data_IF_502509636426
#
_entry.id   IF_502509636426
#
_cell.length_a   1.000
_cell.length_b   1.000
_cell.length_c   1.000
_cell.angle_alpha   90.00
_cell.angle_beta   90.00
_cell.angle_gamma   90.00
#
_symmetry.space_group_name_H-M   'P 1'
#
loop_
_entity.id
_entity.type
_entity.pdbx_description
1 polymer ?
#
# COMPACT_ATOMS: atom_id res chain seq x y z
N UNK A 1 1.78 1.61 -26.48
CA UNK A 1 0.85 1.25 -26.54
C UNK A 1 0.11 1.61 -25.40
N UNK A 2 -0.98 1.92 -25.43
CA UNK A 2 -1.91 1.87 -24.48
C UNK A 2 -2.29 0.66 -23.68
N UNK A 3 -2.24 1.01 -22.10
CA UNK A 3 -2.48 0.15 -21.45
C UNK A 3 -3.95 -0.52 -21.45
N UNK A 4 -3.94 -2.15 -21.95
CA UNK A 4 -5.36 -2.53 -21.59
C UNK A 4 -6.03 -2.33 -20.45
N UNK A 5 -7.75 -2.76 -20.43
CA UNK A 5 -8.37 -2.37 -19.19
C UNK A 5 -9.32 -3.66 -19.04
N UNK A 6 -8.85 -5.02 -18.96
CA UNK A 6 -9.67 -6.50 -19.21
C UNK A 6 -10.77 -6.67 -18.20
N UNK A 7 -10.68 -6.54 -17.42
CA UNK A 7 -12.02 -6.57 -16.11
C UNK A 7 -12.99 -5.60 -16.20
N UNK A 8 -12.39 -3.72 -17.04
CA UNK A 8 -13.54 -3.17 -17.22
C UNK A 8 -14.53 -3.06 -18.29
N UNK A 9 -13.23 -3.51 -19.40
CA UNK A 9 -13.81 -4.02 -21.03
C UNK A 9 -14.65 -4.79 -20.86
N UNK A 10 -14.47 -6.07 -20.09
CA UNK A 10 -15.32 -7.33 -20.23
C UNK A 10 -16.71 -6.16 -19.24
N UNK A 11 -16.39 -5.57 -18.56
CA UNK A 11 -17.91 -5.64 -17.55
C UNK A 11 -18.90 -4.69 -18.11
N UNK A 12 -18.37 -4.19 -18.73
CA UNK A 12 -19.36 -2.79 -19.75
C UNK A 12 -19.76 -3.79 -20.72
N UNK A 13 -18.83 -4.60 -21.70
CA UNK A 13 -19.29 -5.31 -22.89
C UNK A 13 -20.68 -6.56 -22.04
N UNK A 14 -20.32 -6.79 -21.34
CA UNK A 14 -21.46 -7.47 -20.59
C UNK A 14 -22.61 -7.01 -20.12
N UNK A 15 -22.53 -5.64 -19.29
CA UNK A 15 -23.50 -4.31 -19.40
C UNK A 15 -24.17 -4.25 -20.57
N UNK A 16 -23.99 -4.16 -21.55
CA UNK A 16 -24.27 -3.71 -22.55
C UNK A 16 -24.80 -4.91 -23.58
N UNK A 17 -24.42 -6.75 -23.15
CA UNK A 17 -24.88 -7.63 -23.99
C UNK A 17 -26.27 -7.93 -23.90
N UNK A 18 -27.25 -7.26 -23.28
CA UNK A 18 -28.75 -7.94 -22.92
C UNK A 18 -28.86 -9.17 -22.34
N UNK A 19 -27.90 -9.99 -21.64
CA UNK A 19 -27.91 -11.27 -21.44
C UNK A 19 -28.60 -11.26 -19.83
N UNK A 20 -29.63 -11.92 -19.94
CA UNK A 20 -30.66 -11.88 -18.51
C UNK A 20 -30.03 -12.44 -17.53
N UNK A 21 -29.61 -11.79 -16.81
CA UNK A 21 -28.89 -12.18 -15.22
C UNK A 21 -29.43 -12.96 -14.53
N UNK A 22 -29.36 -14.44 -14.29
CA UNK A 22 -30.03 -15.46 -13.72
C UNK A 22 -28.70 -15.60 -12.63
N UNK A 23 -27.57 -14.74 -12.20
CA UNK A 23 -26.18 -15.29 -11.05
C UNK A 23 -26.77 -14.01 -10.24
N UNK A 24 -25.93 -13.65 -8.94
CA UNK A 24 -25.72 -13.03 -8.01
C UNK A 24 -24.71 -11.76 -8.74
N UNK A 25 -25.34 -10.96 -8.61
CA UNK A 25 -25.87 -9.98 -7.03
C UNK A 25 -27.43 -10.41 -7.27
N UNK A 26 -28.22 -9.90 -6.23
CA UNK A 26 -29.36 -9.90 -6.08
C UNK A 26 -30.60 -9.04 -6.73
N UNK A 27 -29.70 -7.79 -7.11
CA UNK A 27 -30.35 -6.33 -8.49
C UNK A 27 -30.23 -6.88 -9.41
N UNK A 28 -30.05 -8.09 -9.96
CA UNK A 28 -29.95 -8.39 -11.41
C UNK A 28 -29.63 -6.94 -12.67
N UNK A 29 -28.43 -6.56 -12.23
CA UNK A 29 -28.42 -5.15 -12.87
C UNK A 29 -29.65 -4.18 -13.39
N UNK A 30 -30.46 -4.40 -12.12
CA UNK A 30 -31.40 -3.29 -12.23
C UNK A 30 -30.92 -1.98 -11.71
N UNK A 31 -30.90 -0.59 -12.22
CA UNK A 31 -30.48 0.50 -11.65
C UNK A 31 -31.01 0.60 -10.45
N UNK A 32 -30.96 0.69 -9.47
CA UNK A 32 -31.10 1.55 -8.71
C UNK A 32 -30.41 3.04 -8.02
N UNK A 33 -28.74 2.81 -7.72
CA UNK A 33 -27.64 3.69 -7.74
C UNK A 33 -27.42 4.31 -8.60
N UNK A 34 -27.22 3.55 -9.77
CA UNK A 34 -26.43 3.84 -10.98
C UNK A 34 -25.59 2.72 -11.04
N UNK A 35 -24.58 2.24 -10.26
CA UNK A 35 -23.69 1.36 -10.53
C UNK A 35 -24.33 -0.24 -10.80
N UNK A 36 -25.41 -0.51 -10.25
CA UNK A 36 -25.97 -2.16 -10.74
C UNK A 36 -25.44 -2.97 -11.75
N UNK A 37 -25.38 -1.62 -13.03
CA UNK A 37 -25.36 -2.49 -14.35
C UNK A 37 -23.68 -3.22 -14.26
N UNK A 38 -22.74 -2.76 -13.58
CA UNK A 38 -21.18 -2.98 -13.55
C UNK A 38 -21.06 -3.92 -12.44
N UNK A 39 -21.73 -3.78 -11.43
CA UNK A 39 -21.90 -4.99 -10.52
C UNK A 39 -22.10 -6.14 -10.99
N UNK A 40 -21.36 -7.27 -11.04
CA UNK A 40 -21.09 -8.81 -11.39
C UNK A 40 -20.70 -9.39 -10.33
N UNK A 41 -20.25 -10.70 -10.39
CA UNK A 41 -19.95 -11.96 -10.00
C UNK A 41 -19.23 -12.65 -10.60
N UNK A 42 -18.54 -14.07 -10.35
CA UNK A 42 -17.83 -14.96 -11.25
C UNK A 42 -18.98 -15.34 -12.02
N UNK A 43 -18.44 -15.02 -12.90
CA UNK A 43 -19.85 -15.43 -14.14
C UNK A 43 -18.59 -16.14 -15.54
N UNK A 44 -19.32 -16.44 -16.50
CA UNK A 44 -18.18 -17.25 -17.79
C UNK A 44 -17.36 -16.07 -18.26
N UNK A 45 -16.48 -16.24 -17.82
CA UNK A 45 -15.59 -15.15 -18.53
C UNK A 45 -14.87 -13.72 -17.65
N UNK A 46 -15.47 -13.67 -16.80
CA UNK A 46 -15.28 -12.59 -15.24
C UNK A 46 -14.05 -13.11 -14.32
N UNK A 47 -13.62 -14.40 -14.55
CA UNK A 47 -12.38 -15.12 -13.82
C UNK A 47 -12.66 -14.83 -12.31
N UNK A 48 -12.04 -15.33 -11.67
CA UNK A 48 -11.91 -15.45 -10.39
C UNK A 48 -11.04 -14.97 -9.87
N UNK A 49 -10.96 -14.40 -8.66
CA UNK A 49 -9.66 -13.35 -7.92
C UNK A 49 -8.63 -14.03 -7.50
N UNK A 50 -9.12 -15.54 -6.70
CA UNK A 50 -8.28 -16.51 -6.07
C UNK A 50 -7.70 -17.44 -6.67
N UNK A 51 -8.24 -17.84 -8.28
CA UNK A 51 -7.35 -19.22 -8.95
C UNK A 51 -7.44 -18.00 -10.63
N UNK A 52 -7.27 -16.87 -10.85
CA UNK A 52 -7.82 -16.38 -12.01
C UNK A 52 -6.42 -16.92 -13.11
N UNK A 53 -7.27 -17.16 -14.15
CA UNK A 53 -6.79 -17.24 -15.72
C UNK A 53 -6.82 -16.39 -16.55
N UNK A 54 -7.81 -15.35 -16.63
CA UNK A 54 -8.27 -14.56 -17.65
C UNK A 54 -8.24 -13.15 -17.48
N UNK A 55 -9.23 -12.29 -17.14
CA UNK A 55 -9.00 -11.18 -17.00
C UNK A 55 -8.42 -10.37 -15.42
N UNK A 56 -8.70 -10.80 -14.84
CA UNK A 56 -8.05 -10.54 -13.65
C UNK A 56 -6.51 -10.91 -13.59
N UNK A 57 -6.12 -12.03 -13.56
CA UNK A 57 -4.61 -12.67 -14.38
C UNK A 57 -3.83 -10.99 -15.04
N UNK A 58 -5.03 -10.90 -16.34
CA UNK A 58 -3.55 -9.87 -17.08
C UNK A 58 -3.96 -8.55 -16.98
N UNK A 59 -5.19 -8.38 -15.58
CA UNK A 59 -4.89 -6.96 -15.02
C UNK A 59 -4.09 -6.81 -14.13
N UNK A 60 -4.00 -8.19 -13.08
CA UNK A 60 -2.26 -8.04 -12.19
C UNK A 60 -1.12 -8.52 -12.81
N UNK A 61 -1.23 -9.07 -14.03
CA UNK A 61 -0.01 -8.73 -14.60
C UNK A 61 0.21 -7.15 -15.52
N UNK A 62 -0.65 -5.92 -15.55
CA UNK A 62 -0.47 -4.81 -16.12
C UNK A 62 -0.09 -4.65 -14.09
N UNK A 63 -0.20 -4.56 -13.70
CA UNK A 63 0.34 -4.03 -12.38
C UNK A 63 1.56 -4.25 -12.17
N UNK A 64 1.78 -5.67 -12.53
CA UNK A 64 3.37 -5.98 -12.30
C UNK A 64 4.64 -5.44 -12.73
N UNK A 65 4.10 -5.08 -14.18
CA UNK A 65 4.91 -4.83 -14.90
C UNK A 65 4.69 -2.99 -14.54
N UNK A 66 4.12 -2.31 -13.85
CA UNK A 66 4.05 -0.85 -13.97
C UNK A 66 4.93 -0.67 -12.53
N UNK A 67 4.86 -1.43 -11.52
CA UNK A 67 5.73 -1.60 -10.47
C UNK A 67 6.94 -2.10 -10.22
N UNK A 68 7.26 -3.09 -11.01
CA UNK A 68 8.42 -3.46 -11.43
C UNK A 68 8.41 -4.66 -10.36
N UNK A 69 7.48 -5.34 -10.14
CA UNK A 69 7.64 -6.38 -8.83
C UNK A 69 7.77 -8.18 -9.75
N UNK A 70 7.65 -9.28 -8.91
CA UNK A 70 7.83 -10.20 -9.52
C UNK A 70 6.49 -10.83 -9.84
N UNK A 71 5.61 -10.41 -8.73
CA UNK A 71 3.92 -10.33 -8.63
C UNK A 71 3.78 -9.35 -7.90
N UNK A 72 2.19 -8.56 -8.39
CA UNK A 72 0.95 -7.85 -7.51
C UNK A 72 -0.19 -8.21 -7.93
N UNK A 73 -0.52 -8.99 -6.73
CA UNK A 73 -2.01 -9.18 -6.63
C UNK A 73 -2.76 -8.45 -5.99
N UNK A 74 -4.37 -8.52 -6.89
CA UNK A 74 -5.20 -7.24 -6.14
C UNK A 74 -5.98 -8.34 -4.59
N UNK A 75 -6.09 -7.30 -4.40
CA UNK A 75 -7.43 -7.06 -2.64
C UNK A 75 -8.46 -6.50 -2.94
N UNK A 76 -9.19 -6.58 -2.31
CA UNK A 76 -11.02 -6.02 -2.55
C UNK A 76 -11.14 -5.31 -1.59
N UNK A 77 -10.06 -6.18 -0.11
CA UNK A 77 -10.72 -5.78 1.19
C UNK A 77 -9.33 -4.63 2.03
N UNK A 78 -9.06 -4.12 1.24
CA UNK A 78 -7.75 -3.29 1.61
C UNK A 78 -6.35 -4.04 1.58
N UNK A 79 -5.21 -3.40 2.05
CA UNK A 79 -3.96 -3.95 2.73
C UNK A 79 -3.97 -4.53 3.84
N UNK A 80 -5.19 -4.29 4.74
CA UNK A 80 -5.50 -5.66 5.65
C UNK A 80 -5.74 -6.66 5.64
N UNK A 81 -6.25 -7.05 4.25
CA UNK A 81 -6.00 -8.94 3.61
C UNK A 81 -4.65 -9.24 3.40
N UNK A 82 -3.80 -7.87 2.86
CA UNK A 82 -2.34 -8.35 2.69
C UNK A 82 -2.02 -8.31 3.66
N UNK A 83 -1.67 -7.39 4.62
CA UNK A 83 -0.86 -7.80 5.86
C UNK A 83 -2.06 -7.43 6.86
N UNK A 84 -2.32 -8.14 7.45
CA UNK A 84 -3.62 -8.08 8.59
C UNK A 84 -3.31 -7.44 9.58
N UNK A 85 -3.49 -5.83 9.05
CA UNK A 85 -3.05 -4.45 9.52
C UNK A 85 -1.93 -4.04 10.41
N UNK A 86 -1.02 -3.23 10.05
CA UNK A 86 0.13 -2.85 11.25
C UNK A 86 -0.55 -2.07 12.35
N UNK A 87 0.31 -3.32 13.97
CA UNK A 87 -0.31 -2.56 14.91
C UNK A 87 -1.40 -3.69 15.42
N UNK A 88 -2.37 -3.60 14.95
CA UNK A 88 -3.48 -4.04 15.87
C UNK A 88 -3.91 -5.57 15.17
N UNK A 89 -3.85 -5.68 13.79
CA UNK A 89 -3.92 -7.11 13.15
C UNK A 89 -2.68 -8.00 13.06
N UNK A 90 -1.45 -7.09 13.41
CA UNK A 90 0.10 -7.97 13.60
C UNK A 90 -0.22 -8.69 14.81
N UNK A 91 -1.34 -7.87 15.92
CA UNK A 91 -1.07 -8.79 16.81
C UNK A 91 -2.19 -9.56 16.90
N UNK A 92 -3.34 -9.62 15.98
CA UNK A 92 -4.33 -10.49 15.57
C UNK A 92 -3.65 -11.95 15.14
N UNK A 93 -2.88 -11.27 14.22
CA UNK A 93 -2.55 -12.31 13.31
C UNK A 93 -1.46 -13.03 14.74
N UNK A 94 -0.33 -12.69 15.13
CA UNK A 94 0.76 -13.58 15.89
C UNK A 94 -0.62 -14.28 16.88
N UNK A 95 -1.80 -13.69 17.44
CA UNK A 95 -2.47 -14.48 18.57
C UNK A 95 -3.04 -15.90 17.53
N UNK A 96 -3.35 -15.13 16.27
CA UNK A 96 -4.27 -16.79 15.50
C UNK A 96 -3.47 -17.63 14.89
N UNK A 97 -1.98 -16.98 14.72
CA UNK A 97 -1.01 -17.94 13.84
C UNK A 97 0.03 -18.60 15.04
N UNK A 98 -0.15 -18.14 16.28
CA UNK A 98 0.70 -18.40 17.10
C UNK A 98 2.39 -18.04 17.08
N UNK A 99 2.78 -16.87 17.09
CA UNK A 99 3.80 -16.63 16.81
C UNK A 99 4.46 -15.55 17.72
N UNK A 100 5.59 -15.00 18.23
CA UNK A 100 6.04 -13.75 18.92
C UNK A 100 5.92 -12.67 18.10
N UNK A 101 5.99 -11.67 18.60
CA UNK A 101 6.37 -10.09 18.04
C UNK A 101 7.34 -9.82 19.50
N UNK A 102 8.78 -9.69 18.64
CA UNK A 102 9.75 -8.63 19.10
C UNK A 102 9.60 -6.69 18.92
N UNK A 103 9.00 -6.25 19.77
CA UNK A 103 9.05 -4.41 19.50
C UNK A 103 10.46 -4.35 19.31
N UNK A 104 10.40 -3.37 18.20
CA UNK A 104 11.62 -2.50 18.37
C UNK A 104 11.23 -0.76 18.27
N UNK A 105 11.47 -0.48 19.43
CA UNK A 105 11.29 0.62 20.28
C UNK A 105 12.29 2.22 19.29
N UNK A 106 11.52 3.03 19.56
CA UNK A 106 11.68 4.01 18.97
C UNK A 106 12.75 4.85 20.10
N UNK A 107 13.92 5.37 19.58
CA UNK A 107 15.06 6.01 20.46
C UNK A 107 13.80 7.31 21.05
N UNK A 108 14.92 7.38 22.10
CA UNK A 108 14.43 8.40 23.47
C UNK A 108 14.39 10.07 22.49
N UNK A 109 14.55 9.83 21.83
CA UNK A 109 14.78 11.08 20.69
C UNK A 109 13.46 11.49 19.77
N UNK A 110 12.73 10.19 19.63
CA UNK A 110 11.41 9.88 18.82
C UNK A 110 10.65 10.11 20.06
N UNK A 111 10.65 9.79 21.55
CA UNK A 111 9.44 9.99 22.49
C UNK A 111 8.52 11.24 22.09
N UNK A 112 7.23 11.50 21.67
CA UNK A 112 6.39 12.27 21.66
C UNK A 112 5.88 11.87 20.01
N UNK A 113 6.35 11.84 19.24
CA UNK A 113 6.03 11.65 17.84
C UNK A 113 4.68 10.68 17.82
N UNK A 114 3.21 10.60 18.27
CA UNK A 114 2.83 10.00 18.04
C UNK A 114 2.56 9.23 16.56
N UNK A 115 2.13 8.35 16.61
CA UNK A 115 2.14 7.29 14.96
C UNK A 115 3.60 7.78 14.75
N UNK A 116 4.60 8.01 14.79
CA UNK A 116 5.92 7.54 14.09
C UNK A 116 6.62 6.96 14.99
N UNK A 117 7.33 5.70 14.58
CA UNK A 117 8.45 4.52 14.94
C UNK A 117 10.03 4.80 13.97
N UNK A 118 10.73 5.59 14.00
CA UNK A 118 11.90 5.57 13.11
C UNK A 118 12.88 4.74 13.60
N UNK A 119 12.96 3.82 12.81
CA UNK A 119 14.04 2.83 13.32
C UNK A 119 15.28 2.88 12.43
N UNK A 120 16.45 2.68 13.13
CA UNK A 120 17.92 2.62 12.54
C UNK A 120 18.69 1.51 12.14
N UNK A 121 19.40 1.46 11.01
CA UNK A 121 19.85 0.36 10.87
C UNK A 121 20.78 -0.07 11.82
N UNK A 122 21.35 0.39 12.67
CA UNK A 122 21.78 0.12 14.54
C UNK A 122 21.25 -0.94 15.29
N UNK A 123 20.25 0.32 15.62
CA UNK A 123 19.11 -0.54 16.06
C UNK A 123 18.25 -1.85 15.74
N UNK A 124 18.06 -1.94 14.46
CA UNK A 124 18.31 -3.21 14.11
C UNK A 124 18.98 -4.61 13.92
N UNK A 125 20.46 -3.75 13.39
CA UNK A 125 21.11 -4.81 14.17
C UNK A 125 21.44 -5.46 15.01
N UNK A 126 21.47 -4.52 16.14
CA UNK A 126 21.18 -4.70 17.82
C UNK A 126 20.32 -5.94 18.37
N UNK A 127 19.30 -5.70 18.05
CA UNK A 127 18.05 -6.58 17.97
C UNK A 127 17.89 -7.77 16.90
N UNK A 128 18.64 -8.06 16.05
CA UNK A 128 18.95 -9.42 15.38
C UNK A 128 19.88 -9.97 16.11
N UNK A 129 20.81 -9.12 16.28
CA UNK A 129 22.30 -10.18 16.81
C UNK A 129 21.82 -10.30 18.28
N UNK A 130 20.72 -9.79 19.21
CA UNK A 130 20.82 -9.73 20.31
C UNK A 130 19.31 -11.33 20.31
N UNK A 131 18.42 -11.73 19.69
CA UNK A 131 17.93 -12.82 19.21
C UNK A 131 19.02 -13.64 18.71
N UNK A 132 19.57 -13.65 18.03
CA UNK A 132 20.86 -14.76 17.54
C UNK A 132 21.30 -15.28 18.54
N UNK A 133 21.92 -14.48 19.37
CA UNK A 133 22.81 -14.85 20.50
C UNK A 133 21.68 -15.95 21.46
N UNK A 134 20.38 -15.80 21.62
CA UNK A 134 19.51 -16.76 22.48
C UNK A 134 18.84 -17.54 21.69
N UNK A 135 19.38 -18.16 20.22
CA UNK A 135 19.47 -19.15 19.24
C UNK A 135 17.63 -19.15 18.45
N UNK A 136 17.14 -17.38 18.53
CA UNK A 136 16.20 -17.16 17.84
C UNK A 136 16.41 -16.76 16.38
N UNK A 137 15.77 -16.79 15.46
CA UNK A 137 15.81 -16.19 14.31
C UNK A 137 14.39 -15.60 13.52
N UNK A 138 14.20 -14.48 13.48
CA UNK A 138 12.96 -13.80 13.10
C UNK A 138 12.57 -14.59 11.89
N UNK A 139 11.21 -14.82 11.37
CA UNK A 139 10.57 -14.93 10.00
C UNK A 139 10.68 -13.49 9.23
N UNK A 140 10.54 -12.60 9.68
CA UNK A 140 10.99 -11.77 9.16
C UNK A 140 10.61 -9.94 9.92
N UNK A 141 11.06 -9.00 9.39
CA UNK A 141 11.03 -7.84 9.80
C UNK A 141 10.03 -6.76 9.00
N UNK A 142 9.07 -6.56 10.09
CA UNK A 142 8.17 -5.69 9.49
C UNK A 142 8.16 -4.40 9.87
N UNK A 143 8.15 -3.02 9.14
CA UNK A 143 7.75 -1.64 9.55
C UNK A 143 7.12 -1.14 8.31
N UNK A 144 6.26 0.19 8.78
CA UNK A 144 5.37 0.83 8.09
C UNK A 144 6.36 2.44 7.41
N UNK A 145 5.97 2.27 6.66
CA UNK A 145 6.57 3.30 5.32
C UNK A 145 5.75 3.67 4.48
N UNK A 146 5.12 4.67 3.99
CA UNK A 146 5.42 5.74 4.82
C UNK A 146 4.66 5.78 6.25
N UNK A 147 4.68 6.53 7.49
CA UNK A 147 4.11 6.30 8.61
C UNK A 147 2.33 6.85 8.04
N UNK A 148 1.32 7.22 9.50
CA UNK A 148 0.73 7.88 9.37
C UNK A 148 0.55 9.76 8.82
N UNK A 149 1.81 9.99 9.35
CA UNK A 149 2.39 11.84 9.76
C UNK A 149 3.16 11.84 8.17
N UNK A 150 3.89 10.95 7.55
CA UNK A 150 3.93 10.95 6.35
C UNK A 150 5.51 10.73 6.45
N UNK A 151 6.23 10.56 7.75
CA UNK A 151 7.71 10.04 7.87
C UNK A 151 8.14 9.17 7.12
N UNK A 152 8.77 8.45 6.57
CA UNK A 152 9.45 7.59 5.70
C UNK A 152 10.73 6.82 6.25
N UNK A 153 10.66 5.48 6.53
CA UNK A 153 12.05 4.69 7.05
C UNK A 153 13.08 4.70 5.39
N UNK A 154 14.68 4.59 6.40
CA UNK A 154 15.79 4.56 5.57
C UNK A 154 15.60 2.76 4.83
N UNK A 155 14.93 2.44 4.47
CA UNK A 155 14.50 1.42 3.71
C UNK A 155 15.34 0.63 2.90
N UNK A 156 16.47 1.05 2.09
CA UNK A 156 17.75 0.80 2.16
C UNK A 156 18.93 0.18 2.58
N UNK A 157 18.90 1.16 3.92
CA UNK A 157 19.61 0.78 4.88
C UNK A 157 19.41 -0.41 5.89
N UNK A 158 17.84 -0.12 6.36
CA UNK A 158 16.92 -1.46 7.15
C UNK A 158 16.92 -2.79 6.22
N UNK A 159 16.94 -2.99 4.65
CA UNK A 159 16.88 -3.69 3.89
C UNK A 159 18.13 -4.18 3.50
N UNK A 160 19.20 -3.92 3.82
CA UNK A 160 21.19 -4.43 3.74
C UNK A 160 21.28 -5.15 4.93
N UNK A 161 20.19 -4.35 6.11
CA UNK A 161 20.63 -5.14 7.45
C UNK A 161 20.04 -6.71 7.20
N UNK A 162 18.83 -7.11 6.86
CA UNK A 162 17.65 -7.69 6.87
C UNK A 162 18.46 -8.82 5.99
N UNK A 163 19.29 -8.13 5.04
CA UNK A 163 19.89 -9.69 3.96
C UNK A 163 21.05 -10.09 4.59
N UNK A 164 21.69 -9.18 5.17
CA UNK A 164 23.33 -9.47 5.76
C UNK A 164 22.71 -10.56 7.30
N UNK A 165 21.39 -10.61 7.37
CA UNK A 165 21.20 -11.95 8.63
C UNK A 165 20.18 -12.52 8.34
N UNK A 166 20.23 -12.84 6.60
CA UNK A 166 18.91 -13.66 6.18
C UNK A 166 17.34 -13.50 6.46
N UNK A 167 17.05 -12.11 6.84
CA UNK A 167 15.65 -12.32 7.04
C UNK A 167 14.98 -11.29 6.23
N UNK A 168 14.06 -11.71 5.63
CA UNK A 168 12.91 -10.88 4.73
C UNK A 168 12.47 -9.56 5.61
N UNK A 169 12.82 -8.37 4.70
CA UNK A 169 12.01 -7.11 5.06
C UNK A 169 10.65 -6.87 4.63
N UNK A 170 9.98 -6.97 5.04
CA UNK A 170 8.30 -6.69 5.15
C UNK A 170 8.10 -5.11 5.50
N UNK A 171 7.30 -4.66 4.56
CA UNK A 171 6.71 -3.00 4.63
C UNK A 171 5.25 -2.82 4.51
N UNK A 172 4.76 -2.11 5.14
CA UNK A 172 3.60 -1.69 5.19
C UNK A 172 3.55 -0.91 4.40
N UNK A 173 3.30 -0.25 3.28
CA UNK A 173 3.22 0.80 2.31
C UNK A 173 1.75 1.26 2.03
N UNK A 174 0.96 1.33 2.83
CA UNK A 174 -0.39 1.66 2.68
C UNK A 174 -0.52 2.85 2.57
N UNK A 175 0.20 4.25 3.27
CA UNK A 175 0.37 5.26 2.63
C UNK A 175 1.10 5.72 1.42
N UNK A 176 1.56 5.23 0.56
CA UNK A 176 2.73 5.13 -0.20
C UNK A 176 2.58 4.21 -1.50
N UNK A 177 1.76 3.62 -2.43
CA UNK A 177 1.19 2.99 -3.30
C UNK A 177 1.76 4.36 -4.72
N UNK A 178 1.71 5.35 -4.44
CA UNK A 178 2.16 6.22 -5.70
C UNK A 178 3.62 6.84 -5.23
N UNK A 179 4.59 6.38 -4.59
CA UNK A 179 6.28 6.30 -4.55
C UNK A 179 6.51 5.86 -5.75
N UNK A 180 5.68 4.79 -6.05
CA UNK A 180 6.52 3.86 -7.38
C UNK A 180 6.57 5.07 -8.57
N UNK A 181 5.99 5.85 -8.42
CA UNK A 181 5.68 6.42 -9.86
C UNK A 181 6.35 8.61 -9.91
N UNK A 182 7.10 8.27 -8.48
CA UNK A 182 7.77 9.51 -8.94
C UNK A 182 9.12 9.36 -9.43
N UNK A 183 10.10 10.63 -9.65
CA UNK A 183 11.00 10.47 -10.65
C UNK A 183 12.18 9.75 -10.03
N UNK A 184 12.43 9.58 -8.83
CA UNK A 184 13.11 8.64 -8.30
C UNK A 184 12.16 7.30 -7.42
N UNK A 185 12.27 6.16 -7.85
CA UNK A 185 11.23 5.71 -7.43
C UNK A 185 11.52 5.17 -5.68
N UNK A 186 10.85 5.68 -4.89
CA UNK A 186 10.56 5.45 -3.63
C UNK A 186 10.27 4.55 -2.98
N UNK A 187 9.05 3.41 -4.16
CA UNK A 187 8.22 2.24 -3.67
C UNK A 187 9.59 1.13 -2.85
N UNK A 188 8.73 0.21 -1.73
CA UNK A 188 9.58 -0.34 -0.51
C UNK A 188 10.23 -1.75 -1.41
N UNK A 189 9.78 -2.29 -2.86
CA UNK A 189 10.08 -2.88 -3.24
C UNK A 189 11.63 -3.02 -4.22
N UNK A 190 11.56 -1.65 -4.33
CA UNK A 190 12.81 -0.89 -5.35
C UNK A 190 13.72 -0.32 -4.38
N UNK A 191 13.20 -0.80 -2.84
CA UNK A 191 14.31 -0.12 -1.94
C UNK A 191 14.97 -1.25 -1.24
N UNK A 192 14.47 -2.07 -1.55
CA UNK A 192 14.62 -3.69 -0.94
C UNK A 192 14.18 -4.45 -0.38
N UNK A 193 12.80 -3.73 -0.39
CA UNK A 193 11.57 -4.81 0.45
C UNK A 193 11.38 -6.30 -0.23
N UNK A 194 11.65 -7.66 0.21
CA UNK A 194 11.18 -8.57 0.13
C UNK A 194 9.43 -8.33 -0.56
N UNK A 195 8.80 -7.67 0.56
CA UNK A 195 7.33 -7.78 0.29
C UNK A 195 6.85 -6.43 0.68
N UNK A 196 5.73 -5.89 0.05
CA UNK A 196 4.93 -4.69 1.08
C UNK A 196 4.18 -5.06 0.68
N UNK A 197 2.61 -4.16 1.28
CA UNK A 197 1.65 -3.97 0.93
C UNK A 197 1.00 -2.60 0.48
N UNK A 198 0.21 -1.99 -0.36
CA UNK A 198 -0.27 -0.88 -0.79
C UNK A 198 -1.60 -0.65 -0.52
N UNK A 199 -2.47 0.57 0.14
CA UNK A 199 -3.93 0.56 0.10
C UNK A 199 -4.15 1.66 -0.96
N UNK A 200 -4.62 1.39 -1.82
CA UNK A 200 -3.99 1.63 -3.04
C UNK A 200 -5.31 2.78 -3.21
N UNK A 201 -6.35 2.34 -2.83
CA UNK A 201 -7.79 3.60 -2.26
C UNK A 201 -6.89 4.85 -1.48
N UNK A 202 -6.06 4.55 -0.63
CA UNK A 202 -5.70 5.69 0.21
C UNK A 202 -4.88 7.14 -0.84
N UNK A 203 -4.11 6.60 -1.73
CA UNK A 203 -3.65 7.82 -2.58
C UNK A 203 -3.35 7.68 -3.74
N UNK A 204 -4.42 6.48 -4.72
CA UNK A 204 -4.27 6.40 -5.79
C UNK A 204 -6.07 6.34 -6.09
N UNK A 205 -6.19 6.79 -7.73
CA UNK A 205 -7.58 6.84 -7.99
C UNK A 205 -8.40 5.33 -8.29
N UNK A 206 -8.39 4.45 -6.74
CA UNK A 206 -9.02 3.63 -6.63
C UNK A 206 -9.81 3.69 -5.77
N UNK A 207 -11.38 2.89 -5.89
CA UNK A 207 -12.50 3.17 -4.99
C UNK A 207 -12.24 1.81 -3.64
N UNK A 208 -12.74 3.25 -2.73
CA UNK A 208 -12.37 2.10 -1.25
C UNK A 208 -12.16 0.70 -1.21
N UNK A 209 -11.36 0.18 -0.23
CA UNK A 209 -11.21 -1.23 0.27
C UNK A 209 -9.68 -1.74 -1.42
N UNK A 210 -9.71 -1.14 -2.63
CA UNK A 210 -8.72 -1.97 -3.56
C UNK A 210 -7.40 -1.67 -2.75
N UNK A 211 -6.53 -2.52 -2.86
CA UNK A 211 -5.02 -2.32 -2.70
C UNK A 211 -4.37 -3.84 -3.38
N UNK A 212 -3.01 -3.49 -3.02
CA UNK A 212 -1.95 -4.42 -3.77
C UNK A 212 -1.36 -5.06 -2.98
N UNK A 213 -0.76 -6.65 -3.10
CA UNK A 213 0.19 -7.39 -2.69
C UNK A 213 1.32 -7.20 -3.48
N UNK A 214 2.46 -7.04 -2.79
CA UNK A 214 3.49 -6.29 -3.89
C UNK A 214 4.62 -7.72 -3.21
N UNK A 215 5.24 -8.51 -4.58
CA UNK A 215 6.73 -9.45 -4.13
C UNK A 215 7.54 -8.94 -4.72
N UNK A 216 8.81 -9.06 -4.35
CA UNK A 216 10.10 -8.64 -5.33
C UNK A 216 10.26 -10.15 -5.63
N UNK A 217 11.11 -9.66 -6.66
CA UNK A 217 12.20 -11.28 -7.43
C UNK A 217 12.57 -11.87 -6.26
N UNK A 218 13.07 -12.03 -5.26
CA UNK A 218 14.10 -12.27 -4.77
C UNK A 218 13.01 -12.69 -3.28
N UNK A 219 12.23 -12.59 -2.72
CA UNK A 219 11.20 -12.51 -2.13
C UNK A 219 10.95 -14.80 -1.32
N UNK A 220 10.82 -14.47 -0.06
CA UNK A 220 10.73 -15.91 0.02
C UNK A 220 9.92 -17.27 -0.16
N UNK A 221 9.19 -16.01 -0.62
CA UNK A 221 7.52 -17.32 -0.92
C UNK A 221 7.55 -16.29 -2.93
N UNK A 222 7.79 -17.33 -3.31
CA UNK A 222 7.16 -17.27 -5.00
C UNK A 222 6.15 -18.38 -5.11
N UNK A 223 5.58 -18.97 -4.73
CA UNK A 223 4.69 -20.05 -5.13
C UNK A 223 3.15 -19.42 -4.91
N UNK A 224 3.04 -19.03 -5.93
CA UNK A 224 1.66 -18.23 -6.12
C UNK A 224 0.56 -19.33 -5.18
N UNK A 225 0.44 -20.56 -5.84
CA UNK A 225 -0.95 -20.50 -5.06
C UNK A 225 -1.01 -20.86 -3.68
N UNK A 226 0.22 -20.72 -2.95
CA UNK A 226 0.50 -20.41 -1.45
C UNK A 226 -0.23 -19.49 -1.23
N UNK A 227 0.35 -18.07 -2.02
CA UNK A 227 0.29 -16.59 -1.63
C UNK A 227 -1.28 -16.28 -1.42
N UNK A 228 -1.90 -16.84 -3.01
CA UNK A 228 -3.66 -16.95 -3.46
C UNK A 228 -4.52 -17.38 -2.12
N UNK A 229 -3.93 -18.69 -1.77
CA UNK A 229 -4.70 -19.69 -0.30
C UNK A 229 -4.52 -18.68 0.63
N UNK A 230 -3.31 -18.31 1.14
CA UNK A 230 -3.30 -17.07 2.19
C UNK A 230 -4.29 -15.67 1.84
N UNK A 231 -4.20 -15.23 1.47
CA UNK A 231 -5.22 -14.27 0.58
C UNK A 231 -6.73 -15.07 0.66
N UNK A 232 -6.60 -15.97 0.50
CA UNK A 232 -8.47 -16.67 0.27
C UNK A 232 -8.87 -16.74 1.66
N UNK A 233 -8.12 -17.03 2.67
CA UNK A 233 -8.20 -17.76 3.86
C UNK A 233 -8.82 -16.77 4.63
N UNK A 234 -8.65 -15.29 4.32
CA UNK A 234 -9.16 -14.15 5.26
C UNK A 234 -10.21 -13.01 4.00
N UNK A 235 -9.89 -13.60 3.01
CA UNK A 235 -10.96 -13.01 1.57
C UNK A 235 -12.12 -13.01 1.52
N UNK A 236 -12.79 -12.01 0.94
CA UNK A 236 -14.36 -12.23 0.94
C UNK A 236 -14.59 -13.73 -0.41
N UNK A 237 -15.27 -15.09 -0.27
CA UNK A 237 -15.59 -15.77 -1.32
C UNK A 237 -16.34 -14.55 -2.58
N UNK A 238 -16.85 -13.60 -2.61
CA UNK A 238 -17.45 -12.81 -3.40
C UNK A 238 -16.86 -11.56 -3.78
N UNK A 239 -15.32 -11.28 -4.07
CA UNK A 239 -14.70 -9.74 -4.20
C UNK A 239 -15.47 -8.99 -5.17
N UNK A 240 -15.81 -8.05 -4.68
CA UNK A 240 -15.89 -7.05 -5.20
C UNK A 240 -15.43 -6.56 -6.79
N UNK A 241 -16.78 -6.53 -7.81
CA UNK A 241 -16.17 -6.39 -9.11
C UNK A 241 -15.79 -4.71 -9.44
N UNK A 242 -16.60 -3.75 -8.71
CA UNK A 242 -16.66 -2.53 -8.51
C UNK A 242 -15.10 -2.17 -8.06
N UNK A 243 -14.24 -2.74 -6.87
CA UNK A 243 -13.26 -2.75 -6.87
C UNK A 243 -12.23 -3.46 -7.58
N UNK A 244 -12.18 -4.29 -8.31
CA UNK A 244 -11.28 -4.68 -8.71
C UNK A 244 -11.72 -3.76 -10.93
N UNK A 245 -11.95 -3.27 -11.04
CA UNK A 245 -12.67 -2.38 -12.26
C UNK A 245 -11.59 -1.29 -11.83
N UNK A 246 -11.86 -0.58 -10.60
CA UNK A 246 -11.40 0.53 -9.96
C UNK A 246 -9.89 0.12 -10.22
N UNK A 247 -9.51 -0.85 -9.69
CA UNK A 247 -7.65 -1.54 -9.62
C UNK A 247 -7.22 -1.70 -11.40
N UNK A 248 -8.31 -2.50 -12.01
CA UNK A 248 -8.07 -1.96 -13.63
C UNK A 248 -7.58 -1.08 -14.60
N UNK A 249 -8.38 0.07 -14.01
CA UNK A 249 -8.39 1.21 -14.36
C UNK A 249 -7.34 2.27 -13.98
N UNK A 250 -7.07 1.77 -12.83
CA UNK A 250 -6.01 2.50 -12.28
C UNK A 250 -4.61 2.23 -12.93
N UNK A 251 -4.43 0.98 -13.71
CA UNK A 251 -3.23 0.72 -14.28
C UNK A 251 -3.31 1.48 -15.45
N UNK A 252 -3.98 1.60 -16.67
CA UNK A 252 -4.25 2.63 -17.67
C UNK A 252 -4.35 4.11 -17.30
N UNK A 253 -4.50 4.80 -16.03
CA UNK A 253 -4.39 6.27 -15.87
C UNK A 253 -2.61 5.66 -14.88
N UNK A 254 -1.99 5.19 -14.42
CA UNK A 254 -0.85 5.39 -13.96
C UNK A 254 0.18 4.86 -14.95
N UNK A 255 -0.08 4.18 -16.22
CA UNK A 255 0.47 4.14 -17.40
C UNK A 255 0.83 5.44 -18.59
N UNK A 256 -0.11 6.42 -17.81
CA UNK A 256 -0.75 7.33 -18.90
C UNK A 256 0.63 8.80 -18.50
N UNK A 257 -0.03 9.43 -18.21
CA UNK A 257 0.06 11.05 -17.61
C UNK A 257 0.35 11.11 -16.45
N UNK A 258 -0.04 10.15 -15.82
CA UNK A 258 0.17 10.47 -14.08
C UNK A 258 1.25 10.79 -13.50
N UNK A 259 2.56 9.88 -13.61
CA UNK A 259 3.69 10.50 -13.23
C UNK A 259 4.37 11.85 -13.33
N UNK A 260 3.92 12.71 -14.73
CA UNK A 260 4.20 13.92 -14.81
C UNK A 260 3.35 14.65 -13.67
N UNK A 261 1.96 14.15 -13.87
CA UNK A 261 0.96 15.26 -12.67
C UNK A 261 1.40 14.82 -11.64
N UNK A 262 2.01 13.90 -10.80
CA UNK A 262 2.42 13.45 -9.35
C UNK A 262 3.27 14.70 -9.08
N UNK A 263 4.22 14.70 -10.22
CA UNK A 263 5.59 15.66 -9.62
C UNK A 263 5.22 17.32 -9.99
N UNK A 264 3.88 17.73 -10.47
CA UNK A 264 3.26 19.18 -10.49
C UNK A 264 3.06 18.93 -9.27
N UNK A 265 2.04 17.82 -8.99
CA UNK A 265 1.81 17.86 -7.63
C UNK A 265 2.47 18.20 -6.64
N UNK A 266 3.51 17.31 -6.21
CA UNK A 266 4.63 17.39 -5.36
C UNK A 266 5.40 19.03 -5.29
N UNK A 267 5.51 18.89 -6.45
CA UNK A 267 6.44 20.79 -6.84
C UNK A 267 5.33 21.64 -5.88
N UNK A 268 3.72 21.43 -6.32
CA UNK A 268 2.76 22.70 -5.86
C UNK A 268 3.24 22.67 -4.17
N UNK A 269 2.83 20.90 -3.43
CA UNK A 269 2.69 21.17 -1.98
C UNK A 269 4.31 21.75 -1.70
N UNK A 270 5.40 21.66 -2.10
CA UNK A 270 6.63 21.69 -1.76
C UNK A 270 6.42 23.73 -1.77
N UNK A 271 6.13 24.11 -2.55
CA UNK A 271 6.31 25.43 -2.64
C UNK A 271 5.42 25.92 -1.27
N UNK A 272 4.20 25.05 -1.12
CA UNK A 272 3.16 25.80 -0.03
C UNK A 272 3.93 25.53 1.36
N UNK A 273 4.65 24.12 1.21
CA UNK A 273 5.04 23.69 2.62
C UNK A 273 5.91 25.50 2.83
N UNK A 274 6.63 25.46 1.99
CA UNK A 274 7.76 26.32 2.22
C UNK A 274 6.65 27.95 2.32
N UNK A 275 5.70 27.79 2.03
CA UNK A 275 5.52 29.29 1.87
C UNK A 275 4.50 29.85 3.30
N UNK A 276 3.84 28.54 3.79
CA UNK A 276 3.54 28.59 5.29
C UNK A 276 4.77 28.35 6.18
N UNK A 277 5.64 28.08 6.10
CA UNK A 277 7.10 27.91 7.00
C UNK A 277 7.60 29.68 7.12
N UNK A 278 7.59 30.36 5.91
CA UNK A 278 7.94 31.27 5.80
C UNK A 278 7.43 32.11 6.53
N UNK A 279 6.21 32.00 6.52
CA UNK A 279 4.71 32.99 7.26
C UNK A 279 4.86 32.62 8.78
N UNK A 280 5.46 31.44 9.37
CA UNK A 280 5.43 31.39 10.76
C UNK A 280 6.21 31.66 11.31
N UNK A 281 7.25 31.92 10.38
CA UNK A 281 9.22 32.46 10.33
C UNK A 281 8.37 33.71 10.84
N UNK A 282 7.77 34.43 9.92
CA UNK A 282 7.31 35.90 10.14
C UNK A 282 7.05 36.25 11.36
N UNK A 283 5.99 35.21 11.91
CA UNK A 283 5.23 35.29 13.07
C UNK A 283 5.96 34.98 14.30
N UNK A 284 7.65 34.78 14.46
CA UNK A 284 8.03 34.49 15.40
C UNK A 284 7.59 33.22 15.75
N UNK A 285 6.62 32.08 15.53
CA UNK A 285 6.27 30.78 16.00
C UNK A 285 8.30 29.59 16.14
N UNK A 286 7.47 29.04 17.18
CA UNK A 286 8.85 28.71 17.72
C UNK A 286 9.52 27.41 17.10
N UNK A 287 8.66 26.72 15.99
CA UNK A 287 8.99 25.98 14.78
C UNK A 287 8.22 25.89 13.74
N UNK A 288 8.76 25.21 12.97
CA UNK A 288 8.46 25.33 11.55
C UNK A 288 6.69 24.95 11.57
N UNK A 289 5.48 25.46 10.67
CA UNK A 289 4.27 25.16 11.09
C UNK A 289 3.79 23.83 9.79
N UNK A 290 4.67 23.99 8.90
CA UNK A 290 4.69 22.86 8.01
C UNK A 290 5.87 21.76 8.32
N UNK A 291 5.86 20.44 8.44
CA UNK A 291 6.76 19.51 8.64
C UNK A 291 7.59 18.99 6.79
N UNK A 292 8.99 19.14 7.24
CA UNK A 292 9.82 19.42 6.14
C UNK A 292 10.86 18.48 6.29
N UNK A 293 11.23 17.52 5.75
CA UNK A 293 12.67 17.11 5.79
C UNK A 293 12.93 15.79 4.50
N UNK A 294 13.80 15.28 4.12
CA UNK A 294 14.18 14.29 3.71
C UNK A 294 13.75 13.21 3.60
N UNK A 295 13.19 12.53 5.01
CA UNK A 295 12.24 11.77 5.89
C UNK A 295 10.89 11.70 5.36
N UNK A 296 10.33 12.74 4.76
CA UNK A 296 9.15 12.89 4.46
C UNK A 296 8.61 12.81 2.99
N UNK A 297 7.37 11.85 3.28
CA UNK A 297 6.79 11.82 1.74
C UNK A 297 6.11 12.95 1.58
N UNK A 298 6.24 13.20 0.04
CA UNK A 298 5.91 14.83 -0.66
C UNK A 298 4.61 14.96 -0.63
N UNK A 299 3.50 13.85 -0.76
CA UNK A 299 2.27 14.50 -0.88
C UNK A 299 1.21 14.65 0.48
N UNK A 300 1.87 14.23 1.38
CA UNK A 300 1.29 14.55 2.80
C UNK A 300 1.77 15.69 3.18
N UNK A 301 0.70 16.60 3.32
CA UNK A 301 1.05 17.86 4.20
C UNK A 301 0.72 17.78 5.48
N UNK A 302 1.68 17.60 6.74
CA UNK A 302 1.62 17.74 7.95
C UNK A 302 1.91 18.81 8.77
N UNK A 303 0.83 19.52 9.27
CA UNK A 303 0.75 20.75 10.23
C UNK A 303 1.04 20.67 11.66
N UNK A 304 2.03 21.31 12.37
CA UNK A 304 2.17 21.04 13.82
C UNK A 304 1.09 22.74 14.38
N UNK A 305 0.38 22.17 14.66
CA UNK A 305 -0.86 23.05 14.97
C UNK A 305 0.18 23.90 16.41
N UNK A 306 1.06 23.09 17.26
CA UNK A 306 1.60 24.00 18.47
C UNK A 306 2.26 24.82 17.86
N UNK A 307 2.87 25.42 17.11
CA UNK A 307 3.10 25.84 16.24
C UNK A 307 2.41 27.46 16.16
N UNK A 308 1.43 27.28 16.21
CA UNK A 308 0.30 28.47 15.76
C UNK A 308 -0.30 28.54 17.73
N UNK A 309 0.09 27.68 18.34
CA UNK A 309 -0.41 27.91 19.89
C UNK A 309 -2.30 27.18 20.47
N UNK A 310 -2.46 26.57 18.84
CA UNK A 310 -3.78 25.89 18.57
C UNK A 310 -3.48 24.64 18.99
N UNK A 311 -4.55 23.88 19.18
CA UNK A 311 -4.86 22.41 19.54
C UNK A 311 -5.25 21.59 18.43
N UNK A 312 -4.79 20.67 17.90
CA UNK A 312 -5.44 19.73 16.62
C UNK A 312 -6.98 20.15 16.04
N UNK A 313 -7.65 20.46 17.53
CA UNK A 313 -9.06 20.93 17.01
C UNK A 313 -9.39 21.76 17.31
N UNK A 314 -8.60 23.20 16.91
CA UNK A 314 -9.15 24.42 16.97
C UNK A 314 -9.30 25.28 15.03
#
# INVERSE_FOLDING_TARGET
>A
MSMTTPIVDFVRSYAQSGTARLHMPGHKGQSLLGFEPLDITEICGADELYAPEGIIAESEANATRLFGTAHSYYSTEGSSQCIRNAHKALLYAAALLDFDIRWLWPSAQAEGALCSCPVTAEALTGALHAMAQQGNTPFGVYVTSPDYLGGVQELPALAAVCRAQGVPLLVDNAHGAYLRFLPQNCHPIAQGAAMCCDSAHKTLPVVTGGAYLHLAHDAPVQDEAAVRGALALFGSTSPSYLILQSLDACNAVLAGDYPRRLVQCCAALEGLRRSLNKTAAARQCPVPLAVAGAQQEPMKLTLDAAALGCTGTA
#
